data_IF_343652718700
#
_entry.id   IF_343652718700
#
_cell.length_a   1.000
_cell.length_b   1.000
_cell.length_c   1.000
_cell.angle_alpha   90.00
_cell.angle_beta   90.00
_cell.angle_gamma   90.00
#
_symmetry.space_group_name_H-M   'P 1'
#
loop_
_entity.id
_entity.type
_entity.pdbx_description
1 polymer ?
#
# COMPACT_ATOMS: atom_id res chain seq x y z
N UNK A 1 -4.39 25.29 6.35
CA UNK A 1 -3.46 24.70 5.25
C UNK A 1 -4.17 24.46 4.40
N UNK A 2 -4.46 24.18 2.74
CA UNK A 2 -5.25 24.21 1.84
C UNK A 2 -5.69 22.33 1.44
N UNK A 3 -4.13 21.63 1.97
CA UNK A 3 -4.47 20.34 1.58
C UNK A 3 -5.40 20.18 2.77
N UNK A 4 -5.76 20.40 4.08
CA UNK A 4 -6.23 19.92 5.18
C UNK A 4 -8.26 20.24 4.85
N UNK A 5 -8.38 21.07 3.83
CA UNK A 5 -9.87 21.18 3.93
C UNK A 5 -9.92 20.18 1.98
N UNK A 6 -9.05 20.45 1.19
CA UNK A 6 -9.35 19.54 -0.19
C UNK A 6 -8.81 18.29 0.13
N UNK A 7 -9.78 17.68 0.08
CA UNK A 7 -9.72 16.09 0.09
C UNK A 7 -9.23 15.75 -1.29
N UNK A 8 -9.53 16.25 -2.39
CA UNK A 8 -8.94 15.14 -3.35
C UNK A 8 -7.58 16.00 -3.58
N UNK A 9 -6.76 17.19 -3.34
CA UNK A 9 -5.52 16.80 -2.79
C UNK A 9 -4.92 16.27 -2.56
N UNK A 10 -5.38 16.24 -1.16
CA UNK A 10 -4.68 15.51 0.26
C UNK A 10 -5.13 13.75 -0.71
N UNK A 11 -5.74 13.46 -1.08
CA UNK A 11 -5.47 12.26 -1.67
C UNK A 11 -4.62 12.01 -2.96
N UNK A 12 -4.60 12.94 -3.65
CA UNK A 12 -3.39 12.57 -4.57
C UNK A 12 -2.46 12.94 -4.73
N UNK A 13 -1.84 13.54 -3.07
CA UNK A 13 -0.33 13.83 -2.61
C UNK A 13 0.03 12.19 -1.82
N UNK A 14 -1.50 11.79 -0.95
CA UNK A 14 -0.91 10.49 -0.59
C UNK A 14 -1.05 9.42 -2.19
N UNK A 15 -1.54 9.35 -2.90
CA UNK A 15 -1.51 8.77 -4.12
C UNK A 15 -0.35 8.69 -4.81
N UNK A 16 0.32 9.52 -4.81
CA UNK A 16 1.55 10.10 -5.30
C UNK A 16 2.70 9.74 -4.94
N UNK A 17 2.67 10.25 -3.12
CA UNK A 17 3.47 9.44 -2.27
C UNK A 17 3.79 7.91 -2.67
N UNK A 18 2.51 7.06 -2.27
CA UNK A 18 2.82 5.45 -2.10
C UNK A 18 3.24 5.20 -3.25
N UNK A 19 2.49 5.32 -4.54
CA UNK A 19 3.25 4.88 -6.11
C UNK A 19 4.59 5.10 -6.01
N UNK A 20 5.14 6.12 -6.06
CA UNK A 20 6.43 6.68 -6.02
C UNK A 20 7.14 5.68 -4.85
N UNK A 21 6.84 5.45 -3.70
CA UNK A 21 7.41 4.43 -2.91
C UNK A 21 7.44 2.95 -3.16
N UNK A 22 6.51 2.57 -3.52
CA UNK A 22 6.17 1.49 -4.07
C UNK A 22 7.19 1.13 -5.00
N UNK A 23 7.13 1.62 -6.20
CA UNK A 23 7.92 1.95 -7.47
C UNK A 23 9.51 1.61 -7.16
N UNK A 24 9.77 2.71 -5.90
CA UNK A 24 11.15 2.88 -5.82
C UNK A 24 11.36 1.46 -5.28
N UNK A 25 10.85 0.91 -4.10
CA UNK A 25 10.98 -0.47 -3.70
C UNK A 25 10.93 -1.52 -4.93
N UNK A 26 10.17 -1.36 -5.56
CA UNK A 26 10.20 -2.81 -7.07
C UNK A 26 11.17 -1.92 -7.56
N UNK A 27 11.98 -1.36 -7.39
CA UNK A 27 13.15 -0.67 -8.12
C UNK A 27 14.20 -1.33 -7.83
N UNK A 28 14.65 -1.18 -6.52
CA UNK A 28 15.50 -1.88 -5.53
C UNK A 28 15.57 -2.80 -5.55
N UNK A 29 14.53 -3.68 -5.74
CA UNK A 29 13.97 -5.34 -5.57
C UNK A 29 14.42 -6.42 -6.86
N UNK A 30 14.16 -5.47 -7.65
CA UNK A 30 14.02 -6.02 -9.14
C UNK A 30 14.70 -5.58 -10.15
N UNK A 31 14.87 -4.16 -9.93
CA UNK A 31 16.04 -3.38 -11.13
C UNK A 31 15.46 -2.49 -12.17
N UNK A 32 13.42 -2.90 -12.07
CA UNK A 32 12.61 -1.82 -12.35
C UNK A 32 11.39 -2.07 -12.07
N UNK A 33 10.59 -0.94 -12.60
CA UNK A 33 9.20 -0.85 -11.92
C UNK A 33 8.09 -0.73 -13.03
N UNK A 34 7.46 -0.98 -13.28
CA UNK A 34 5.68 -1.19 -14.56
C UNK A 34 4.96 0.25 -14.07
N UNK A 35 4.62 0.89 -14.93
CA UNK A 35 3.68 1.94 -14.59
C UNK A 35 2.47 1.20 -13.49
N UNK A 36 1.92 0.35 -13.83
CA UNK A 36 0.77 -0.51 -13.14
C UNK A 36 1.22 -0.07 -11.73
N UNK A 37 2.48 -0.52 -11.24
CA UNK A 37 2.96 -0.51 -10.08
C UNK A 37 2.70 0.68 -9.46
N UNK A 38 2.75 2.24 -9.75
CA UNK A 38 2.80 3.10 -9.49
C UNK A 38 1.56 3.49 -9.16
N UNK A 39 0.66 2.96 -9.66
CA UNK A 39 -0.91 3.06 -9.70
C UNK A 39 -1.21 1.83 -8.51
N UNK A 40 -1.07 0.63 -8.43
CA UNK A 40 -1.06 -0.32 -7.37
C UNK A 40 -0.79 0.45 -6.05
N UNK A 41 0.42 0.99 -6.20
CA UNK A 41 1.48 1.40 -4.97
C UNK A 41 0.63 2.54 -4.34
N UNK A 42 -0.31 3.84 -5.12
CA UNK A 42 -1.26 4.95 -4.57
C UNK A 42 -2.39 4.33 -4.29
N UNK A 43 -2.61 3.50 -4.85
CA UNK A 43 -4.05 2.70 -4.21
C UNK A 43 -3.99 2.39 -2.67
N UNK A 44 -3.05 1.30 -2.77
CA UNK A 44 -2.44 0.78 -1.41
C UNK A 44 -2.09 1.81 -0.15
N UNK A 45 -1.38 2.79 -0.51
CA UNK A 45 -0.91 3.47 0.48
C UNK A 45 -2.47 4.12 0.65
N UNK A 46 -3.31 4.89 -0.20
CA UNK A 46 -4.69 5.62 0.62
C UNK A 46 -5.13 4.39 1.07
N UNK A 47 -5.31 3.16 1.07
CA UNK A 47 -6.60 2.50 1.36
C UNK A 47 -6.45 2.09 3.09
N UNK A 48 -4.66 1.62 3.03
CA UNK A 48 -3.49 1.71 4.21
C UNK A 48 -3.99 2.84 5.14
N UNK A 49 -4.13 4.24 4.59
CA UNK A 49 -4.14 5.40 5.67
C UNK A 49 -5.51 5.39 6.04
N UNK A 50 -6.46 4.89 4.86
CA UNK A 50 -8.25 5.41 5.47
C UNK A 50 -8.29 4.01 6.83
N UNK A 51 -7.39 3.04 7.11
CA UNK A 51 -7.91 2.21 8.18
C UNK A 51 -7.46 3.04 9.48
N UNK A 52 -6.39 3.97 9.38
CA UNK A 52 -6.37 4.94 10.32
C UNK A 52 -7.28 5.80 10.76
N UNK A 53 -8.18 6.50 9.43
CA UNK A 53 -8.49 7.48 9.67
C UNK A 53 -10.03 6.64 10.39
N UNK A 54 -10.65 6.08 10.25
CA UNK A 54 -12.01 5.50 10.52
C UNK A 54 -11.89 4.54 11.62
N UNK A 55 -10.70 3.98 12.21
CA UNK A 55 -10.10 3.90 13.78
C UNK A 55 -8.88 4.12 14.56
N UNK A 56 -8.52 5.00 14.45
CA UNK A 56 -7.25 5.74 14.59
C UNK A 56 -7.12 5.62 16.33
N UNK A 57 -7.97 5.27 17.17
CA UNK A 57 -7.76 5.22 18.39
C UNK A 57 -8.08 3.38 19.25
N UNK A 58 -8.34 2.58 18.15
CA UNK A 58 -9.15 1.86 18.20
C UNK A 58 -8.43 0.04 18.32
N UNK A 59 -7.75 -0.03 16.99
CA UNK A 59 -7.02 -0.57 16.48
C UNK A 59 -5.46 -1.03 16.94
N UNK A 60 -5.04 -1.66 17.77
CA UNK A 60 -3.56 -2.23 17.80
C UNK A 60 -3.13 -2.46 16.28
N UNK A 61 -2.06 -2.17 16.16
CA UNK A 61 -0.91 -1.70 15.57
C UNK A 61 -1.20 -3.55 14.72
N UNK A 62 -0.71 -4.82 15.43
CA UNK A 62 -0.99 -5.55 14.65
C UNK A 62 -1.75 -5.91 13.81
N UNK A 63 -3.36 -5.52 14.57
CA UNK A 63 -4.53 -5.38 13.35
C UNK A 63 -4.50 -5.12 12.24
N UNK A 64 -3.81 -3.20 11.96
CA UNK A 64 -3.81 -2.41 11.29
C UNK A 64 -2.48 -3.51 10.43
N UNK A 65 -1.50 -4.18 10.44
CA UNK A 65 -0.84 -4.58 9.88
C UNK A 65 -1.18 -5.95 9.24
N UNK A 66 -2.20 -6.59 9.76
CA UNK A 66 -2.69 -7.71 8.79
C UNK A 66 -3.75 -7.27 8.08
N UNK A 67 -4.70 -6.16 7.88
CA UNK A 67 -5.35 -5.59 7.20
C UNK A 67 -5.10 -4.83 6.21
N UNK A 68 -3.77 -4.10 6.29
CA UNK A 68 -3.33 -3.55 5.70
C UNK A 68 -2.45 -4.95 4.49
N UNK A 69 -2.22 -6.14 5.08
CA UNK A 69 -1.21 -6.98 3.82
C UNK A 69 -2.02 -7.70 3.56
N UNK A 70 -3.53 -7.79 3.87
CA UNK A 70 -4.47 -8.06 3.33
C UNK A 70 -5.13 -7.53 2.28
N UNK A 71 -5.45 -5.81 2.63
CA UNK A 71 -5.16 -5.17 1.23
C UNK A 71 -4.73 -4.73 0.25
N UNK A 72 -3.15 -5.05 0.44
CA UNK A 72 -1.82 -4.81 -0.55
C UNK A 72 -2.08 -6.24 -1.67
N UNK A 73 -2.31 -7.48 -0.86
CA UNK A 73 -2.17 -8.52 -1.47
C UNK A 73 -3.58 -8.82 -2.34
N UNK A 74 -4.84 -8.02 -1.97
CA UNK A 74 -5.87 -8.16 -2.83
C UNK A 74 -5.98 -7.14 -3.95
N UNK A 75 -5.17 -5.59 -3.38
CA UNK A 75 -4.77 -5.17 -4.62
C UNK A 75 -3.68 -5.53 -5.54
N UNK A 76 -2.73 -6.23 -5.27
CA UNK A 76 -2.08 -7.10 -6.19
C UNK A 76 -2.61 -8.28 -7.21
N UNK A 77 -3.27 -8.46 -6.55
CA UNK A 77 -3.94 -9.70 -6.98
C UNK A 77 -5.27 -9.06 -8.23
N UNK A 78 -5.96 -8.23 -8.34
CA UNK A 78 -6.75 -7.37 -9.03
C UNK A 78 -5.60 -6.45 -9.82
N UNK A 79 -4.78 -6.02 -9.51
CA UNK A 79 -3.70 -5.62 -10.57
C UNK A 79 -2.71 -6.44 -11.90
N UNK A 80 -2.80 -7.54 -10.62
CA UNK A 80 -2.10 -8.91 -11.78
C UNK A 80 -3.18 -9.87 -12.91
N UNK A 81 -4.79 -9.71 -12.56
CA UNK A 81 -5.69 -10.03 -13.25
C UNK A 81 -5.72 -9.01 -14.34
N UNK A 82 -5.84 -7.66 -13.91
CA UNK A 82 -5.77 -6.99 -15.40
C UNK A 82 -4.38 -6.72 -16.05
N UNK A 83 -3.10 -6.75 -15.57
CA UNK A 83 -1.97 -6.43 -16.42
C UNK A 83 -1.68 -7.77 -17.02
N UNK A 84 -1.19 -8.59 -16.43
CA UNK A 84 -1.20 -9.96 -16.53
C UNK A 84 -1.94 -11.20 -17.40
N UNK A 85 -2.97 -10.99 -17.02
CA UNK A 85 -4.53 -12.00 -17.55
C UNK A 85 -4.66 -10.98 -18.61
N UNK A 86 -5.35 -10.26 -18.56
CA UNK A 86 -6.39 -9.30 -19.19
C UNK A 86 -5.63 -8.72 -20.37
N UNK A 87 -4.43 -7.85 -19.93
CA UNK A 87 -4.16 -7.47 -21.30
C UNK A 87 -2.58 -7.70 -21.97
N UNK A 88 -1.94 -8.98 -21.14
CA UNK A 88 -0.83 -10.12 -21.47
C UNK A 88 0.11 -9.09 -21.29
N UNK A 89 0.63 -7.99 -20.42
CA UNK A 89 1.85 -7.52 -20.24
C UNK A 89 2.98 -7.99 -19.80
N UNK A 90 2.45 -9.69 -18.52
CA UNK A 90 3.60 -9.92 -17.91
C UNK A 90 4.74 -9.38 -17.16
N UNK A 91 4.01 -8.41 -16.73
CA UNK A 91 4.60 -7.47 -15.94
C UNK A 91 5.56 -7.78 -14.37
N UNK A 92 4.60 -8.93 -13.99
CA UNK A 92 5.21 -10.47 -13.11
C UNK A 92 4.87 -11.17 -13.34
N UNK A 93 5.42 -12.41 -12.90
CA UNK A 93 4.79 -13.95 -12.68
C UNK A 93 5.59 -14.68 -10.99
N UNK A 94 4.62 -15.14 -10.61
CA UNK A 94 4.45 -16.00 -9.29
C UNK A 94 4.28 -17.08 -9.74
N UNK A 95 4.28 -18.19 -10.46
CA UNK A 95 3.99 -19.21 -11.16
C UNK A 95 4.56 -20.32 -10.18
N UNK A 96 6.10 -19.73 -10.18
CA UNK A 96 7.14 -20.71 -9.65
C UNK A 96 7.27 -20.28 -8.16
N UNK A 97 6.74 -19.98 -7.43
CA UNK A 97 6.98 -19.92 -5.93
C UNK A 97 5.62 -20.77 -5.31
N UNK A 98 6.13 -20.99 -4.29
CA UNK A 98 5.47 -22.17 -3.08
C UNK A 98 4.19 -20.93 -2.87
N UNK A 99 2.94 -21.98 -2.74
CA UNK A 99 1.66 -21.04 -2.26
C UNK A 99 0.89 -20.10 -3.17
N UNK A 100 1.80 -19.61 -4.12
CA UNK A 100 1.27 -18.79 -5.62
C UNK A 100 -0.23 -18.99 -5.67
N UNK A 101 -1.14 -18.16 -6.04
CA UNK A 101 -2.41 -18.04 -6.37
C UNK A 101 -2.10 -17.70 -8.02
N UNK A 102 -2.80 -18.29 -8.77
CA UNK A 102 -2.87 -17.53 -10.63
C UNK A 102 -1.60 -17.18 -10.93
N UNK A 103 -0.23 -17.34 -10.27
CA UNK A 103 0.87 -16.80 -10.77
C UNK A 103 1.01 -14.97 -9.92
N UNK A 104 -0.13 -14.58 -9.58
CA UNK A 104 -0.04 -13.40 -9.50
C UNK A 104 -0.25 -12.49 -8.02
N UNK A 105 -0.39 -13.50 -6.73
CA UNK A 105 0.38 -13.33 -5.27
C UNK A 105 0.64 -14.33 -4.97
N UNK A 106 1.36 -14.23 -4.08
CA UNK A 106 2.00 -15.57 -3.29
C UNK A 106 1.81 -15.13 -1.57
N UNK A 107 2.34 -16.20 -1.14
CA UNK A 107 1.92 -15.93 0.79
C UNK A 107 3.22 -15.47 1.09
N UNK A 108 4.28 -15.87 0.44
CA UNK A 108 5.91 -14.68 0.93
C UNK A 108 5.52 -13.11 1.09
N UNK A 109 4.88 -12.47 -0.49
CA UNK A 109 4.77 -11.19 -0.37
C UNK A 109 4.31 -10.77 0.16
N UNK A 110 2.86 -11.61 0.97
CA UNK A 110 2.04 -10.85 1.75
C UNK A 110 2.27 -11.01 3.26
N UNK A 111 3.20 -11.52 3.08
CA UNK A 111 4.24 -12.18 4.35
C UNK A 111 5.22 -10.52 4.77
N UNK A 112 5.54 -10.18 3.68
CA UNK A 112 6.78 -9.00 3.27
C UNK A 112 5.78 -7.87 3.52
N UNK A 113 4.28 -7.60 2.93
CA UNK A 113 3.68 -6.63 2.82
C UNK A 113 3.23 -6.76 4.86
N UNK A 114 3.10 -7.25 5.45
CA UNK A 114 2.81 -7.47 7.08
C UNK A 114 3.78 -6.84 7.38
N UNK A 115 4.98 -7.03 6.95
CA UNK A 115 5.95 -6.72 8.07
C UNK A 115 6.50 -4.83 6.95
N UNK A 116 6.57 -4.98 6.09
CA UNK A 116 6.28 -3.40 5.53
C UNK A 116 5.26 -2.42 5.50
N UNK A 117 3.87 -3.01 6.20
CA UNK A 117 2.92 -2.08 6.42
C UNK A 117 3.20 -0.95 7.39
N UNK A 118 3.65 -0.65 8.74
CA UNK A 118 3.67 -0.15 9.63
C UNK A 118 4.72 1.07 9.34
N UNK A 119 5.61 0.66 8.34
CA UNK A 119 6.17 2.23 7.57
C UNK A 119 5.22 2.66 6.87
N UNK A 120 4.12 2.03 6.06
CA UNK A 120 2.93 2.78 5.57
C UNK A 120 2.22 3.85 5.72
N UNK A 121 2.34 3.11 7.08
CA UNK A 121 0.93 3.38 8.11
C UNK A 121 1.87 4.64 9.09
N UNK A 122 3.01 4.53 9.63
CA UNK A 122 3.84 5.65 10.34
C UNK A 122 3.17 6.73 8.98
N UNK A 123 4.47 6.46 7.82
CA UNK A 123 4.60 7.48 6.58
C UNK A 123 3.38 8.60 6.44
N UNK A 124 1.82 7.11 5.97
CA UNK A 124 0.82 8.31 6.60
C UNK A 124 0.42 8.89 7.20
N UNK A 125 0.52 8.89 8.25
CA UNK A 125 0.15 9.57 9.90
C UNK A 125 0.78 10.34 10.11
N UNK A 126 2.32 10.32 9.85
CA UNK A 126 3.13 11.71 9.57
C UNK A 126 3.10 12.53 8.94
N UNK A 127 2.88 12.51 7.60
CA UNK A 127 2.64 12.99 6.54
C UNK A 127 0.88 14.09 6.79
N UNK A 128 -0.16 13.53 7.36
CA UNK A 128 -1.07 13.71 7.62
C UNK A 128 -0.74 15.29 9.06
N UNK A 129 -0.30 14.54 10.09
CA UNK A 129 -0.06 15.78 11.18
C UNK A 129 0.91 16.56 10.53
N UNK A 130 2.43 16.67 9.79
CA UNK A 130 3.13 17.78 9.40
C UNK A 130 2.52 18.20 8.30
N UNK A 131 2.22 17.95 7.62
CA UNK A 131 1.79 18.66 6.11
C UNK A 131 0.01 18.89 5.86
N UNK A 132 -0.56 18.17 7.00
CA UNK A 132 -2.14 18.43 7.20
C UNK A 132 -2.55 18.83 8.24
N UNK A 133 -1.75 19.02 8.88
CA UNK A 133 -1.80 19.76 10.47
C UNK A 133 -3.00 18.81 11.28
N UNK A 134 -2.82 17.37 10.92
CA UNK A 134 -3.84 16.86 11.58
C UNK A 134 -3.51 16.17 13.40
N UNK A 135 -4.14 15.26 13.93
CA UNK A 135 -3.98 15.28 15.07
C UNK A 135 -2.16 13.85 15.13
N UNK A 136 -1.59 14.34 15.76
CA UNK A 136 -0.47 13.82 16.78
C UNK A 136 -1.01 12.45 16.78
N UNK A 137 -0.58 11.44 15.83
CA UNK A 137 -0.31 9.96 15.52
C UNK A 137 -0.13 9.26 16.88
N UNK A 138 -0.86 8.48 17.44
CA UNK A 138 -1.15 7.69 18.44
C UNK A 138 -1.37 6.02 18.39
N UNK A 139 -0.32 4.97 18.64
CA UNK A 139 -0.51 4.06 18.31
C UNK A 139 -0.37 3.03 19.97
N UNK A 140 -1.24 1.90 19.81
CA UNK A 140 -1.27 0.84 20.42
C UNK A 140 -0.79 -0.41 19.73
N UNK A 141 0.53 -1.09 20.77
CA UNK A 141 1.24 -2.24 20.07
C UNK A 141 0.04 -3.36 20.04
N UNK A 142 -0.71 -3.72 20.93
CA UNK A 142 -1.81 -4.61 21.46
C UNK A 142 -2.84 -4.29 21.66
#
# INVERSE_FOLDING_TARGET
>A
MLLRYNKFLKYILLFLVGGFAYGLIEIMFRGYSHISMLVAGGICFILIGLINEIHSREIALIKQMIISAAIVTLVEFITGLIVNVYLGLNVWDYSDRPLNFMGQICIRFTIIWFFLSPLAVFIDDYIRYYVMGEEKPHYKLF
#
